data_IF_745190549416
#
_entry.id   IF_745190549416
#
_cell.length_a   1.000
_cell.length_b   1.000
_cell.length_c   1.000
_cell.angle_alpha   90.00
_cell.angle_beta   90.00
_cell.angle_gamma   90.00
#
_symmetry.space_group_name_H-M   'P 1'
#
loop_
_entity.id
_entity.type
_entity.pdbx_description
1 polymer ?
#
# COMPACT_ATOMS: atom_id res chain seq x y z
N UNK A 1 3.76 -2.12 0.95
CA UNK A 1 2.78 -1.48 2.09
C UNK A 1 1.94 -2.47 3.11
N UNK A 2 2.84 -3.91 3.13
CA UNK A 2 2.22 -4.51 4.23
C UNK A 2 3.62 -5.30 4.70
N UNK A 3 3.27 -5.71 6.16
CA UNK A 3 4.21 -6.53 7.01
C UNK A 3 3.90 -7.89 6.15
N UNK A 4 4.93 -8.38 5.43
CA UNK A 4 5.00 -9.85 4.94
C UNK A 4 6.18 -10.39 5.34
N UNK A 5 5.96 -11.15 6.66
CA UNK A 5 7.06 -11.85 7.44
C UNK A 5 7.13 -13.38 7.17
N UNK A 6 6.55 -13.64 5.84
CA UNK A 6 6.35 -15.31 5.41
C UNK A 6 7.73 -15.69 4.23
N UNK A 7 7.98 -14.41 3.83
CA UNK A 7 8.93 -14.10 2.81
C UNK A 7 10.20 -13.80 2.97
N UNK A 8 11.64 -14.13 2.33
CA UNK A 8 11.38 -15.45 1.43
C UNK A 8 11.38 -16.54 1.67
N UNK A 9 10.50 -17.18 1.05
CA UNK A 9 10.85 -18.71 1.13
C UNK A 9 11.47 -20.33 0.59
N UNK A 10 12.06 -20.85 1.44
CA UNK A 10 13.29 -21.72 0.93
C UNK A 10 12.95 -22.53 0.21
N UNK A 11 13.87 -22.48 -0.61
CA UNK A 11 13.72 -23.29 -1.93
C UNK A 11 13.92 -25.04 -1.24
N UNK A 12 13.39 -25.84 -1.35
CA UNK A 12 13.52 -27.18 -1.31
C UNK A 12 14.41 -28.01 -1.25
N UNK A 13 15.31 -28.81 -1.21
CA UNK A 13 15.68 -29.71 -1.97
C UNK A 13 15.04 -30.98 -2.77
N UNK A 14 15.47 -30.40 -4.13
CA UNK A 14 15.31 -31.50 -5.67
C UNK A 14 16.11 -33.18 -5.14
N UNK A 15 15.61 -34.44 -5.10
CA UNK A 15 15.82 -35.57 -4.90
C UNK A 15 15.86 -36.27 -6.10
N UNK A 16 16.11 -35.64 -7.07
CA UNK A 16 16.18 -36.18 -8.25
C UNK A 16 17.63 -36.84 -8.64
N UNK A 17 18.16 -37.84 -8.98
CA UNK A 17 19.63 -38.46 -9.02
C UNK A 17 20.78 -37.74 -9.92
N UNK A 18 19.82 -37.31 -11.62
CA UNK A 18 20.29 -36.60 -12.62
C UNK A 18 20.39 -35.14 -12.78
N UNK A 19 20.35 -34.36 -11.18
CA UNK A 19 20.54 -32.89 -11.37
C UNK A 19 21.52 -32.18 -11.73
N UNK A 20 21.93 -31.47 -12.55
CA UNK A 20 23.17 -30.44 -13.10
C UNK A 20 23.70 -30.02 -11.79
N UNK A 21 24.90 -30.27 -11.26
CA UNK A 21 25.44 -29.37 -10.06
C UNK A 21 25.40 -27.99 -10.29
N UNK A 22 25.24 -27.50 -11.71
CA UNK A 22 25.04 -25.82 -11.63
C UNK A 22 23.84 -25.50 -11.17
N UNK A 23 22.64 -26.12 -10.68
CA UNK A 23 20.97 -25.98 -10.57
C UNK A 23 21.12 -26.10 -9.18
N UNK A 24 21.70 -26.99 -8.49
CA UNK A 24 22.10 -26.71 -7.18
C UNK A 24 22.62 -26.13 -6.40
N UNK A 25 23.86 -25.63 -6.98
CA UNK A 25 24.49 -24.59 -6.41
C UNK A 25 24.02 -23.55 -6.65
N UNK A 26 23.02 -23.33 -7.99
CA UNK A 26 22.12 -22.12 -8.20
C UNK A 26 21.14 -21.67 -6.78
N UNK A 27 20.24 -22.91 -6.73
CA UNK A 27 19.44 -23.18 -5.80
C UNK A 27 19.90 -23.03 -4.14
N UNK A 28 21.35 -23.24 -3.88
CA UNK A 28 21.75 -23.12 -2.69
C UNK A 28 22.17 -21.54 -2.50
N UNK A 29 22.60 -20.69 -3.61
CA UNK A 29 22.59 -19.52 -3.87
C UNK A 29 21.20 -18.64 -3.48
N UNK A 30 20.19 -19.25 -3.61
CA UNK A 30 18.83 -18.57 -3.68
C UNK A 30 18.49 -19.14 -2.10
N UNK A 31 19.16 -19.87 -1.63
CA UNK A 31 18.69 -20.06 0.12
C UNK A 31 19.74 -19.30 0.86
N UNK A 32 20.60 -18.82 0.57
CA UNK A 32 21.67 -18.03 1.44
C UNK A 32 20.95 -16.58 1.32
N UNK A 33 21.18 -16.43 2.96
CA UNK A 33 20.52 -15.18 2.97
C UNK A 33 21.22 -13.79 2.51
N UNK A 34 20.40 -13.57 1.75
CA UNK A 34 20.48 -12.14 0.49
C UNK A 34 21.32 -11.35 1.35
N UNK A 35 22.28 -10.59 1.03
CA UNK A 35 22.78 -9.03 1.63
C UNK A 35 21.75 -7.67 1.35
N UNK A 36 20.80 -8.27 0.48
CA UNK A 36 20.03 -7.06 -0.58
C UNK A 36 19.02 -7.25 -1.12
N UNK A 37 17.69 -6.94 -1.40
CA UNK A 37 16.94 -7.10 -2.38
C UNK A 37 17.10 -7.53 -3.75
N UNK A 38 18.60 -6.66 -4.46
CA UNK A 38 18.58 -7.00 -5.13
C UNK A 38 19.33 -8.40 -5.78
N UNK A 39 20.12 -8.29 -4.69
CA UNK A 39 20.92 -9.80 -4.85
C UNK A 39 19.40 -11.01 -4.29
N UNK A 40 18.58 -11.05 -3.78
CA UNK A 40 17.18 -11.86 -3.77
C UNK A 40 16.97 -11.61 -5.05
N UNK A 41 16.71 -10.88 -6.45
CA UNK A 41 16.09 -10.51 -6.86
C UNK A 41 17.05 -11.84 -7.88
N UNK A 42 18.37 -10.91 -8.23
CA UNK A 42 19.02 -11.66 -8.87
C UNK A 42 18.88 -13.48 -9.33
N UNK A 43 19.79 -13.99 -7.78
CA UNK A 43 19.66 -14.95 -7.43
C UNK A 43 18.76 -15.94 -7.67
N UNK A 44 17.39 -15.56 -7.38
CA UNK A 44 15.83 -16.93 -7.82
C UNK A 44 15.62 -16.46 -9.43
N UNK A 45 15.80 -15.09 -9.82
CA UNK A 45 15.95 -14.90 -11.05
C UNK A 45 16.73 -15.77 -12.11
N UNK A 46 18.14 -15.62 -11.99
CA UNK A 46 19.09 -16.59 -12.54
C UNK A 46 18.23 -17.96 -12.25
N UNK A 47 18.37 -18.78 -11.31
CA UNK A 47 17.66 -20.01 -10.56
C UNK A 47 16.87 -20.29 -11.88
N UNK A 48 15.57 -19.63 -11.81
CA UNK A 48 14.67 -19.80 -12.47
C UNK A 48 14.60 -19.68 -14.17
N UNK A 49 15.62 -18.70 -14.25
CA UNK A 49 15.70 -19.33 -16.13
C UNK A 49 16.58 -20.43 -16.06
N UNK A 50 17.64 -20.85 -15.19
CA UNK A 50 17.96 -22.32 -15.04
C UNK A 50 17.03 -23.95 -15.09
N UNK A 51 16.45 -23.25 -14.33
CA UNK A 51 15.14 -24.31 -14.28
C UNK A 51 14.14 -24.62 -15.59
N UNK A 52 14.07 -23.25 -15.80
CA UNK A 52 12.83 -23.10 -17.33
C UNK A 52 13.75 -24.04 -18.59
N UNK A 53 14.93 -23.38 -18.77
CA UNK A 53 15.84 -23.43 -19.57
C UNK A 53 16.06 -25.38 -19.72
N UNK A 54 16.40 -26.06 -18.56
CA UNK A 54 16.49 -27.28 -18.23
C UNK A 54 15.15 -28.02 -18.50
N UNK A 55 13.73 -27.41 -18.31
CA UNK A 55 12.58 -27.74 -18.12
C UNK A 55 12.60 -28.67 -19.91
N UNK A 56 12.54 -27.50 -20.53
CA UNK A 56 12.64 -27.44 -21.96
C UNK A 56 12.88 -28.55 -22.56
N UNK A 57 14.07 -29.07 -22.31
CA UNK A 57 15.05 -30.19 -23.15
C UNK A 57 15.12 -31.29 -21.92
N UNK A 58 14.34 -31.51 -21.05
CA UNK A 58 13.90 -32.80 -19.89
C UNK A 58 12.57 -32.50 -19.54
N UNK A 59 11.23 -32.89 -20.13
CA UNK A 59 10.10 -32.52 -20.18
C UNK A 59 9.24 -33.27 -19.25
N UNK A 60 9.69 -34.63 -18.79
CA UNK A 60 9.66 -35.53 -18.22
C UNK A 60 9.52 -34.92 -16.44
N UNK A 61 10.66 -33.70 -15.89
CA UNK A 61 10.65 -33.70 -14.57
C UNK A 61 9.92 -32.57 -14.73
N UNK A 62 9.19 -31.56 -15.77
CA UNK A 62 8.35 -30.53 -15.39
C UNK A 62 7.61 -30.47 -13.82
N UNK A 63 6.97 -31.12 -13.68
CA UNK A 63 5.65 -31.70 -12.70
C UNK A 63 7.36 -31.33 -11.45
N UNK A 64 8.02 -31.81 -11.16
CA UNK A 64 9.09 -31.76 -9.97
C UNK A 64 9.39 -30.22 -9.94
N UNK A 65 10.10 -29.65 -11.12
CA UNK A 65 10.70 -28.04 -10.78
C UNK A 65 9.44 -27.04 -10.87
N UNK A 66 8.23 -27.18 -11.12
CA UNK A 66 7.55 -26.27 -11.11
C UNK A 66 6.90 -25.83 -9.94
N UNK A 67 7.20 -26.32 -9.04
CA UNK A 67 7.02 -25.90 -7.13
C UNK A 67 8.11 -25.10 -7.35
N UNK A 68 9.52 -24.96 -7.06
CA UNK A 68 10.67 -24.30 -7.15
C UNK A 68 10.59 -23.14 -8.44
N UNK A 69 10.15 -23.61 -9.30
CA UNK A 69 10.13 -21.96 -10.02
C UNK A 69 8.89 -20.93 -10.27
N UNK A 70 7.48 -22.06 -9.27
CA UNK A 70 6.72 -20.73 -8.24
C UNK A 70 6.86 -20.00 -7.07
N UNK A 71 8.27 -21.10 -6.56
CA UNK A 71 8.81 -21.04 -5.13
C UNK A 71 9.83 -19.23 -5.30
N UNK A 72 10.41 -19.84 -6.34
CA UNK A 72 11.68 -18.74 -7.09
C UNK A 72 10.57 -17.51 -7.63
N UNK A 73 9.71 -17.57 -7.98
CA UNK A 73 8.99 -16.61 -8.91
C UNK A 73 8.53 -15.59 -7.54
N UNK A 74 7.76 -16.39 -6.74
CA UNK A 74 7.45 -15.64 -5.46
C UNK A 74 8.57 -14.79 -4.12
N UNK A 75 9.88 -15.14 -4.38
CA UNK A 75 10.85 -14.82 -3.55
C UNK A 75 11.05 -13.12 -4.67
N UNK A 76 11.21 -13.18 -6.20
CA UNK A 76 11.72 -12.26 -7.05
C UNK A 76 10.63 -11.55 -6.81
N UNK A 77 9.57 -11.56 -6.74
CA UNK A 77 8.08 -11.00 -6.73
C UNK A 77 8.27 -9.71 -5.22
N UNK A 78 8.74 -11.03 -4.16
CA UNK A 78 9.29 -10.45 -3.01
C UNK A 78 10.28 -9.12 -3.08
N UNK A 79 10.92 -9.42 -3.69
CA UNK A 79 12.09 -8.45 -3.63
C UNK A 79 11.50 -7.22 -4.54
N UNK A 80 11.13 -7.09 -5.75
CA UNK A 80 10.94 -6.25 -6.24
C UNK A 80 9.85 -5.23 -5.94
N UNK A 81 8.90 -6.08 -5.23
CA UNK A 81 7.85 -4.92 -4.36
C UNK A 81 8.42 -4.20 -2.83
N UNK A 82 9.84 -4.92 -2.44
CA UNK A 82 10.18 -4.61 -1.27
C UNK A 82 11.18 -2.96 -1.93
N UNK A 83 11.81 -3.04 -2.99
CA UNK A 83 12.43 -2.32 -3.83
C UNK A 83 11.43 -1.31 -4.07
N UNK A 84 10.32 -1.46 -4.60
CA UNK A 84 9.30 -0.80 -4.63
C UNK A 84 8.45 -0.26 -3.31
N UNK A 85 9.02 -0.47 -2.79
CA UNK A 85 8.14 0.29 -1.20
C UNK A 85 9.19 1.33 -0.94
N UNK A 86 10.51 0.84 -0.64
CA UNK A 86 11.27 1.46 -0.21
C UNK A 86 11.66 2.93 -0.70
N UNK A 87 11.20 3.00 -2.36
CA UNK A 87 11.53 3.72 -3.53
C UNK A 87 10.11 4.99 -2.96
N UNK A 88 9.16 4.16 -2.57
CA UNK A 88 7.82 5.13 -2.20
C UNK A 88 7.92 5.65 -0.85
N UNK A 89 8.43 5.02 0.12
CA UNK A 89 8.99 6.13 1.38
C UNK A 89 9.75 6.66 0.89
N UNK A 90 10.78 6.95 0.55
CA UNK A 90 11.92 7.79 0.08
C UNK A 90 10.86 8.93 -0.69
N UNK A 91 10.22 8.76 -1.70
CA UNK A 91 9.38 9.53 -2.83
C UNK A 91 8.44 10.52 -2.17
N UNK A 92 8.06 9.80 -0.99
CA UNK A 92 7.21 10.38 0.03
C UNK A 92 7.75 11.17 0.96
N UNK A 93 8.82 10.89 1.44
CA UNK A 93 9.56 11.68 2.10
C UNK A 93 10.10 12.86 1.63
N UNK A 94 10.57 13.15 0.44
CA UNK A 94 10.91 14.32 -0.50
C UNK A 94 10.26 15.70 -0.37
N UNK A 95 11.13 16.36 0.07
CA UNK A 95 10.44 17.89 -0.25
C UNK A 95 9.61 18.68 -1.33
N UNK A 96 9.80 17.98 -2.39
CA UNK A 96 9.26 18.11 -3.92
C UNK A 96 8.51 17.04 -4.35
N UNK A 97 7.21 16.78 -4.62
CA UNK A 97 6.95 15.65 -5.48
C UNK A 97 7.63 14.74 -6.91
N UNK A 98 8.88 13.68 -5.84
CA UNK A 98 9.26 12.95 -7.00
C UNK A 98 8.98 12.00 -8.28
N UNK A 99 8.13 12.61 -9.33
CA UNK A 99 7.47 11.79 -10.26
C UNK A 99 8.21 10.56 -10.45
N UNK A 100 9.94 10.76 -10.36
CA UNK A 100 11.10 9.76 -11.20
C UNK A 100 10.51 8.52 -10.36
N UNK A 101 10.63 8.83 -9.38
CA UNK A 101 10.94 7.91 -8.11
C UNK A 101 9.50 7.01 -7.67
N UNK A 102 8.41 7.73 -8.12
CA UNK A 102 6.83 7.46 -8.23
C UNK A 102 7.31 6.45 -9.39
N UNK A 103 7.45 6.78 -10.53
CA UNK A 103 7.56 5.96 -11.88
C UNK A 103 8.47 4.50 -12.08
N UNK A 104 9.38 4.64 -10.75
CA UNK A 104 10.36 3.82 -10.46
C UNK A 104 9.87 2.91 -9.64
N UNK A 105 9.34 3.26 -8.74
CA UNK A 105 8.28 1.82 -7.87
C UNK A 105 7.75 1.61 -8.55
N UNK A 106 6.79 2.13 -9.27
CA UNK A 106 5.11 1.96 -10.42
C UNK A 106 6.44 0.79 -11.15
N UNK A 107 7.28 0.46 -11.75
CA UNK A 107 8.04 -0.30 -12.67
C UNK A 107 8.34 -1.30 -11.78
N UNK A 108 8.97 -1.01 -11.01
CA UNK A 108 9.52 -2.42 -10.10
C UNK A 108 8.02 -2.97 -9.35
N UNK A 109 6.83 -2.37 -8.85
CA UNK A 109 5.73 -3.52 -8.63
C UNK A 109 5.25 -3.84 -10.11
N UNK A 110 5.06 -3.10 -11.33
CA UNK A 110 4.68 -3.72 -12.11
C UNK A 110 5.51 -5.48 -12.48
N UNK A 111 6.79 -5.12 -12.41
CA UNK A 111 7.67 -6.82 -12.71
C UNK A 111 7.21 -7.57 -11.32
N UNK A 112 6.68 -7.14 -10.40
CA UNK A 112 6.88 -8.20 -9.23
C UNK A 112 4.79 -8.48 -9.45
N UNK A 113 4.21 -7.92 -10.26
CA UNK A 113 3.15 -8.74 -10.56
C UNK A 113 3.42 -9.60 -11.95
N UNK A 114 4.33 -8.96 -13.03
CA UNK A 114 4.62 -9.63 -14.02
C UNK A 114 4.94 -10.89 -13.46
N UNK A 115 5.94 -10.90 -13.29
CA UNK A 115 6.82 -12.39 -12.21
C UNK A 115 5.40 -13.57 -11.82
N UNK A 116 4.63 -13.51 -10.65
CA UNK A 116 3.31 -13.93 -10.15
C UNK A 116 1.85 -14.24 -11.39
N UNK A 117 1.86 -13.30 -12.19
CA UNK A 117 1.17 -13.31 -13.48
C UNK A 117 2.12 -14.45 -14.41
N UNK A 118 3.47 -14.86 -14.34
CA UNK A 118 4.05 -15.72 -15.41
C UNK A 118 4.17 -16.88 -14.41
N UNK A 119 3.96 -17.45 -13.56
CA UNK A 119 3.48 -18.76 -12.85
C UNK A 119 2.12 -19.15 -13.32
N UNK A 120 1.06 -18.31 -13.87
CA UNK A 120 0.10 -19.40 -14.05
C UNK A 120 -0.09 -20.07 -15.46
N UNK A 121 1.25 -19.59 -16.45
CA UNK A 121 1.24 -20.14 -17.71
C UNK A 121 2.77 -21.88 -17.19
N UNK A 122 3.23 -21.42 -16.13
CA UNK A 122 4.17 -22.47 -15.97
C UNK A 122 3.04 -23.74 -15.23
N UNK A 123 3.32 -25.05 -16.31
CA UNK A 123 2.44 -26.16 -16.10
C UNK A 123 2.78 -26.80 -14.82
N UNK A 124 1.71 -27.77 -14.19
CA UNK A 124 2.12 -28.78 -12.75
C UNK A 124 2.62 -28.15 -11.47
N UNK A 125 2.45 -26.38 -11.42
CA UNK A 125 2.64 -25.86 -10.53
C UNK A 125 1.36 -26.35 -9.41
N UNK A 126 1.83 -26.54 -8.16
CA UNK A 126 1.14 -26.94 -6.94
C UNK A 126 -0.10 -25.95 -6.59
N UNK A 127 -1.55 -26.16 -6.68
CA UNK A 127 -2.79 -25.76 -6.15
C UNK A 127 -2.49 -24.72 -4.94
N UNK A 128 -1.89 -25.23 -4.33
CA UNK A 128 -1.73 -24.17 -2.82
C UNK A 128 -0.33 -22.84 -3.40
N UNK A 129 0.38 -23.71 -4.07
CA UNK A 129 1.56 -22.28 -4.28
C UNK A 129 0.65 -21.75 -4.99
N UNK A 130 0.15 -21.74 -6.33
CA UNK A 130 -0.88 -21.19 -7.17
C UNK A 130 -1.31 -20.20 -6.62
N UNK A 131 -2.26 -20.57 -5.28
CA UNK A 131 -3.29 -19.75 -4.69
C UNK A 131 -2.24 -18.67 -3.81
N UNK A 132 -1.22 -18.84 -3.04
CA UNK A 132 -0.36 -18.30 -2.69
C UNK A 132 0.18 -17.09 -3.64
N UNK A 133 0.20 -17.34 -4.98
CA UNK A 133 0.55 -16.16 -5.85
C UNK A 133 -0.39 -15.57 -6.43
N UNK A 134 -1.36 -15.99 -6.88
CA UNK A 134 -2.41 -15.23 -6.65
C UNK A 134 -2.94 -13.99 -5.54
N UNK A 135 -2.47 -14.62 -4.23
CA UNK A 135 -3.02 -13.79 -2.98
C UNK A 135 -2.09 -12.69 -3.33
N UNK A 136 -0.78 -13.03 -3.59
CA UNK A 136 0.29 -11.83 -3.71
C UNK A 136 0.26 -10.79 -4.82
N UNK A 137 -0.62 -11.57 -5.81
CA UNK A 137 -0.47 -11.19 -6.93
C UNK A 137 -1.44 -9.50 -6.96
N UNK A 138 -2.42 -10.31 -5.98
CA UNK A 138 -3.67 -9.10 -5.79
C UNK A 138 -3.15 -8.00 -4.78
N UNK A 139 -2.28 -8.67 -3.66
CA UNK A 139 -1.93 -7.63 -2.74
C UNK A 139 -1.05 -6.11 -3.06
N UNK A 140 -0.09 -7.23 -4.34
CA UNK A 140 0.73 -6.43 -4.43
C UNK A 140 -0.29 -5.21 -6.33
N UNK A 141 -0.95 -5.36 -6.94
CA UNK A 141 -1.98 -4.62 -7.57
C UNK A 141 -2.72 -3.63 -6.94
N UNK A 142 -3.36 -4.31 -5.52
CA UNK A 142 -3.37 -3.13 -4.66
C UNK A 142 -2.64 -2.23 -3.99
N UNK A 143 -1.40 -2.65 -3.99
CA UNK A 143 -0.12 -1.69 -3.64
C UNK A 143 0.15 -0.71 -4.60
N UNK A 144 0.38 -0.79 -6.00
CA UNK A 144 -0.26 -0.19 -6.94
C UNK A 144 -1.43 0.85 -7.13
N UNK A 145 -2.55 0.68 -7.23
CA UNK A 145 -3.48 1.22 -7.07
C UNK A 145 -3.37 2.49 -5.93
N UNK A 146 -3.34 1.90 -4.51
CA UNK A 146 -2.46 2.61 -3.14
C UNK A 146 -1.36 3.79 -3.65
N UNK A 147 -0.66 3.48 -4.42
CA UNK A 147 0.79 4.23 -4.47
C UNK A 147 0.57 5.38 -5.19
N UNK A 148 -1.00 4.66 -6.39
CA UNK A 148 -1.33 6.52 -7.44
C UNK A 148 -2.42 7.50 -6.02
N UNK A 149 -2.72 6.67 -5.30
CA UNK A 149 -3.23 7.53 -4.16
C UNK A 149 -2.45 8.14 -3.02
N UNK A 150 -1.57 7.56 -3.15
CA UNK A 150 -0.48 8.24 -2.32
C UNK A 150 0.54 9.40 -2.80
N UNK A 151 1.00 9.22 -4.23
CA UNK A 151 1.65 9.93 -4.93
C UNK A 151 0.44 11.19 -4.83
N UNK A 152 -0.85 11.50 -5.05
CA UNK A 152 -1.55 12.70 -4.65
C UNK A 152 -1.83 13.08 -3.45
N UNK A 153 -1.76 12.35 -2.75
CA UNK A 153 -1.98 12.90 -1.14
C UNK A 153 -0.11 13.41 -1.05
N UNK A 154 0.48 12.99 -1.48
CA UNK A 154 2.31 13.50 -1.37
C UNK A 154 1.97 15.03 -2.06
N UNK A 155 1.20 14.86 -3.32
CA UNK A 155 1.15 16.15 -4.31
C UNK A 155 0.00 17.36 -3.19
N UNK A 156 -0.76 16.80 -2.57
CA UNK A 156 -1.94 17.58 -1.58
C UNK A 156 -1.30 17.53 -0.35
N UNK A 157 -0.45 17.35 -0.01
CA UNK A 157 0.59 17.39 1.19
C UNK A 157 1.61 18.57 1.13
N UNK A 158 2.26 18.55 -0.58
CA UNK A 158 3.33 19.61 -0.49
C UNK A 158 2.50 20.80 -0.53
N UNK A 159 0.85 21.13 -1.34
CA UNK A 159 0.43 22.31 -1.64
C UNK A 159 0.36 22.49 -0.48
N UNK A 160 -0.85 21.89 0.92
CA UNK A 160 -1.19 22.05 2.03
C UNK A 160 0.07 22.83 2.68
N UNK A 161 1.59 22.11 2.71
CA UNK A 161 2.55 22.50 3.56
C UNK A 161 4.02 22.69 2.36
N UNK A 162 4.00 23.95 1.60
CA UNK A 162 5.40 24.63 1.12
C UNK A 162 6.32 24.08 1.07
N UNK A 163 6.33 24.95 2.73
CA UNK A 163 7.18 24.70 3.46
C UNK A 163 7.36 23.42 4.85
N UNK A 164 8.41 22.61 4.89
CA UNK A 164 8.58 20.91 5.56
C UNK A 164 8.87 22.01 7.03
N UNK A 165 9.26 22.96 7.26
CA UNK A 165 10.01 23.53 8.30
C UNK A 165 8.45 24.74 9.02
N UNK A 166 7.42 25.18 8.24
CA UNK A 166 6.37 25.60 8.56
C UNK A 166 5.26 25.55 8.13
N UNK A 167 4.76 24.05 8.52
CA UNK A 167 3.24 23.12 7.90
C UNK A 167 2.28 23.74 8.73
N UNK A 168 2.49 24.78 10.38
CA UNK A 168 1.69 24.63 11.02
C UNK A 168 0.89 25.85 10.86
N UNK A 169 1.84 27.22 10.24
CA UNK A 169 1.12 28.29 10.06
C UNK A 169 0.17 28.48 8.99
N UNK A 170 0.61 27.71 7.66
CA UNK A 170 0.02 27.63 6.49
C UNK A 170 -1.50 26.78 6.52
N UNK A 171 -1.70 25.71 7.50
CA UNK A 171 -3.22 25.34 7.71
C UNK A 171 -3.63 26.00 8.66
N UNK A 172 -2.96 27.36 9.51
CA UNK A 172 -3.94 27.99 10.10
C UNK A 172 -3.93 29.45 9.13
N UNK A 173 -3.66 29.10 7.70
CA UNK A 173 -4.29 29.96 6.83
C UNK A 173 -5.21 29.02 5.41
N UNK A 174 -5.58 27.75 6.11
CA UNK A 174 -6.05 27.33 5.16
C UNK A 174 -7.53 27.81 4.66
N UNK A 175 -8.18 28.17 3.10
CA UNK A 175 -9.14 29.16 3.00
C UNK A 175 -10.05 28.40 1.61
N UNK A 176 -11.25 28.80 1.88
CA UNK A 176 -11.85 27.70 0.56
C UNK A 176 -11.56 27.57 -0.81
N UNK A 177 -10.37 28.89 -0.91
CA UNK A 177 -9.85 28.61 -2.43
C UNK A 177 -8.68 27.13 -1.97
N UNK A 178 -8.54 26.79 -1.36
CA UNK A 178 -7.71 25.32 -1.14
C UNK A 178 -8.53 24.46 -0.82
N UNK A 179 -9.81 24.63 -0.38
CA UNK A 179 -10.82 23.43 -0.38
C UNK A 179 -11.25 22.95 -1.94
N UNK A 180 -11.65 24.25 -2.96
CA UNK A 180 -11.70 24.32 -4.47
C UNK A 180 -10.96 23.56 -5.18
N UNK A 181 -9.37 23.64 -4.95
CA UNK A 181 -8.61 22.81 -4.86
C UNK A 181 -8.36 21.95 -5.24
N UNK A 182 -8.39 21.30 -4.25
CA UNK A 182 -8.41 19.85 -3.44
C UNK A 182 -9.64 19.04 -4.41
N UNK A 183 -10.84 19.92 -4.45
CA UNK A 183 -12.21 18.84 -4.80
C UNK A 183 -11.99 18.88 -5.72
N UNK A 184 -11.09 19.33 -7.14
CA UNK A 184 -11.21 19.11 -8.31
C UNK A 184 -10.23 17.50 -8.48
N UNK A 185 -9.98 17.20 -7.24
CA UNK A 185 -9.27 15.25 -7.51
C UNK A 185 -9.88 14.84 -6.51
N UNK A 186 -10.56 15.02 -5.62
CA UNK A 186 -10.66 14.62 -4.79
C UNK A 186 -11.97 13.53 -4.70
N UNK A 187 -12.97 13.79 -5.29
CA UNK A 187 -13.83 12.34 -5.62
C UNK A 187 -13.19 11.27 -6.23
N UNK A 188 -12.36 11.66 -7.49
CA UNK A 188 -11.60 10.50 -8.54
C UNK A 188 -10.98 9.39 -6.91
N UNK A 189 -9.99 10.37 -6.21
CA UNK A 189 -8.96 9.49 -5.47
C UNK A 189 -9.75 9.03 -4.33
N UNK A 190 -11.42 9.37 -4.04
CA UNK A 190 -11.79 8.84 -2.79
C UNK A 190 -12.53 7.59 -3.80
N UNK A 191 -12.89 7.51 -5.10
CA UNK A 191 -13.33 6.50 -5.30
C UNK A 191 -12.09 5.15 -5.81
N UNK A 192 -10.69 5.80 -6.36
CA UNK A 192 -10.07 5.21 -5.76
C UNK A 192 -9.82 4.30 -4.50
N UNK A 193 -9.56 5.14 -3.69
CA UNK A 193 -9.79 4.60 -1.77
C UNK A 193 -11.15 3.49 -1.91
N UNK A 194 -11.93 3.82 -2.23
CA UNK A 194 -13.20 3.00 -2.18
C UNK A 194 -12.77 1.64 -2.63
N UNK A 195 -12.42 1.70 -3.94
CA UNK A 195 -12.52 0.72 -4.91
C UNK A 195 -11.12 -0.64 -4.29
N UNK A 196 -9.89 -0.18 -3.69
CA UNK A 196 -8.97 -0.25 -2.43
C UNK A 196 -9.61 -1.31 -1.57
N UNK A 197 -10.77 -0.45 -0.86
CA UNK A 197 -11.12 -1.10 0.49
C UNK A 197 -12.22 -2.23 -0.38
N UNK A 198 -12.75 -2.58 -1.05
CA UNK A 198 -13.63 -4.02 -1.99
C UNK A 198 -12.59 -4.07 -2.30
N UNK A 199 -11.03 -4.34 -2.51
CA UNK A 199 -10.57 -5.47 -2.40
C UNK A 199 -9.67 -6.15 -1.27
N UNK A 200 -9.41 -4.97 -0.32
CA UNK A 200 -9.43 -5.69 1.15
C UNK A 200 -10.37 -6.84 1.00
N UNK A 201 -11.65 -6.09 1.10
CA UNK A 201 -12.83 -7.08 1.34
C UNK A 201 -12.73 -8.46 0.75
N UNK A 202 -12.60 -8.48 -0.27
CA UNK A 202 -12.32 -9.77 -1.31
C UNK A 202 -11.15 -10.81 -1.11
N UNK A 203 -10.09 -9.86 -0.27
CA UNK A 203 -8.65 -10.67 0.02
C UNK A 203 -8.89 -11.05 1.43
N UNK A 204 -9.75 -10.66 2.13
CA UNK A 204 -9.97 -10.90 3.87
C UNK A 204 -10.92 -12.33 3.54
N UNK A 205 -11.93 -12.49 2.70
CA UNK A 205 -12.52 -13.87 2.33
C UNK A 205 -11.34 -15.10 2.08
N UNK A 206 -10.18 -14.73 1.14
CA UNK A 206 -9.24 -15.48 0.53
C UNK A 206 -8.16 -16.06 2.03
N UNK A 207 -7.88 -15.02 2.64
CA UNK A 207 -6.78 -15.01 3.56
C UNK A 207 -7.38 -16.08 5.24
N UNK A 208 -8.56 -16.61 5.66
CA UNK A 208 -8.88 -16.90 6.29
C UNK A 208 -7.90 -17.76 7.78
N UNK A 209 -6.97 -18.61 7.03
CA UNK A 209 -5.92 -19.15 7.81
C UNK A 209 -4.64 -18.33 8.26
N UNK A 210 -4.43 -16.53 8.14
CA UNK A 210 -3.31 -16.07 8.57
C UNK A 210 -4.46 -14.61 9.23
N UNK A 211 -3.92 -15.12 10.84
CA UNK A 211 -4.91 -14.13 10.96
C UNK A 211 -4.18 -12.95 11.65
N UNK A 212 -2.20 -12.99 11.44
CA UNK A 212 -1.73 -11.52 11.06
C UNK A 212 -2.41 -10.68 9.57
N UNK A 213 -2.25 -11.61 8.57
CA UNK A 213 -2.56 -11.06 7.09
C UNK A 213 -3.93 -10.44 7.65
N UNK A 214 -4.94 -10.92 7.83
CA UNK A 214 -6.69 -10.37 8.00
C UNK A 214 -6.33 -9.12 8.68
N UNK A 215 -5.85 -9.35 10.29
CA UNK A 215 -6.09 -8.41 10.57
C UNK A 215 -5.03 -6.52 10.50
N UNK A 216 -3.91 -7.17 9.50
CA UNK A 216 -3.58 -5.96 8.55
C UNK A 216 -4.35 -5.20 7.05
N UNK A 217 -5.16 -6.55 7.11
CA UNK A 217 -6.29 -6.08 5.63
C UNK A 217 -7.53 -5.36 6.68
N UNK A 218 -7.77 -5.75 8.01
CA UNK A 218 -8.97 -4.96 8.11
C UNK A 218 -8.18 -3.14 8.84
N UNK A 219 -6.97 -3.60 9.12
CA UNK A 219 -6.54 -1.80 9.71
C UNK A 219 -6.05 -1.21 8.02
N UNK A 220 -6.32 -1.43 7.16
CA UNK A 220 -6.43 -0.83 5.85
C UNK A 220 -7.52 -0.57 5.87
N UNK A 221 -8.69 -1.36 5.65
CA UNK A 221 -10.18 -0.79 5.44
C UNK A 221 -10.20 0.60 6.48
N UNK A 222 -9.73 0.53 7.51
CA UNK A 222 -9.80 1.66 8.62
C UNK A 222 -9.40 2.88 8.24
N UNK A 223 -8.06 2.70 7.23
CA UNK A 223 -7.16 3.70 6.52
C UNK A 223 -8.48 4.36 5.41
N UNK A 224 -8.70 3.53 4.31
CA UNK A 224 -9.01 3.69 3.42
C UNK A 224 -10.42 4.00 3.34
N UNK A 225 -11.04 3.68 4.49
CA UNK A 225 -12.75 4.33 4.47
C UNK A 225 -12.48 5.74 5.01
N UNK A 226 -11.68 5.78 6.09
CA UNK A 226 -11.47 7.28 6.73
C UNK A 226 -11.03 8.53 5.57
N UNK A 227 -9.81 7.88 4.82
CA UNK A 227 -9.46 8.68 3.58
C UNK A 227 -10.28 9.13 2.90
N UNK A 228 -11.31 8.02 2.39
CA UNK A 228 -12.12 8.21 1.13
C UNK A 228 -13.57 8.96 2.01
N UNK A 229 -14.08 8.80 2.96
CA UNK A 229 -14.98 10.16 3.28
C UNK A 229 -14.65 11.17 3.36
N UNK A 230 -13.26 11.66 3.86
CA UNK A 230 -12.64 12.87 4.30
C UNK A 230 -12.41 13.49 2.93
N UNK A 231 -12.05 12.78 1.55
CA UNK A 231 -11.94 13.26 0.45
C UNK A 231 -13.26 13.50 -0.36
N UNK A 232 -14.22 12.78 -0.01
CA UNK A 232 -15.85 12.79 -0.28
C UNK A 232 -16.32 14.21 0.71
N UNK A 233 -15.59 14.49 1.39
CA UNK A 233 -16.58 15.40 2.19
C UNK A 233 -16.11 17.03 1.31
N UNK A 234 -14.99 16.95 1.06
CA UNK A 234 -14.33 18.17 0.29
C UNK A 234 -15.03 18.02 -0.96
N UNK A 235 -15.05 16.90 -1.80
CA UNK A 235 -16.42 17.01 -2.97
C UNK A 235 -17.77 17.96 -2.55
N UNK A 236 -17.84 17.53 -1.48
CA UNK A 236 -19.90 18.17 -1.19
C UNK A 236 -19.39 18.93 -0.50
N UNK A 237 -18.68 20.11 0.09
CA UNK A 237 -18.62 21.08 0.89
C UNK A 237 -18.59 22.19 -0.46
N UNK A 238 -17.75 21.83 -1.56
CA UNK A 238 -17.29 22.75 -2.59
C UNK A 238 -18.19 22.42 -3.45
N UNK A 239 -19.16 21.56 -4.07
CA UNK A 239 -20.02 21.20 -5.00
C UNK A 239 -21.32 21.34 -4.86
N UNK A 240 -22.39 21.49 -3.30
CA UNK A 240 -23.59 20.90 -3.25
C UNK A 240 -23.92 22.00 -2.27
N UNK A 241 -22.60 22.83 -1.65
CA UNK A 241 -22.90 23.36 -0.27
C UNK A 241 -23.91 23.38 0.83
N UNK A 242 -23.15 21.69 0.94
CA UNK A 242 -23.70 21.22 2.04
C UNK A 242 -22.47 21.05 3.13
N UNK A 243 -22.57 21.78 3.95
CA UNK A 243 -21.49 22.14 5.07
C UNK A 243 -21.59 20.65 5.83
N UNK A 244 -23.23 20.26 5.92
CA UNK A 244 -23.78 19.47 7.40
C UNK A 244 -23.42 18.48 6.67
N UNK A 245 -23.69 17.62 5.75
CA UNK A 245 -23.05 16.35 5.30
C UNK A 245 -21.75 16.54 5.10
N UNK A 246 -21.02 17.57 4.73
CA UNK A 246 -19.90 17.26 4.60
C UNK A 246 -19.13 16.81 6.22
N UNK A 247 -19.68 17.27 6.83
CA UNK A 247 -19.30 17.82 8.48
C UNK A 247 -20.05 15.54 8.82
N UNK A 248 -20.76 15.57 8.56
CA UNK A 248 -21.37 14.02 8.57
C UNK A 248 -20.33 12.83 8.40
N UNK A 249 -19.85 13.02 7.17
CA UNK A 249 -19.00 12.37 6.49
C UNK A 249 -17.39 12.12 7.08
N UNK A 250 -17.46 13.61 7.25
CA UNK A 250 -15.53 13.41 8.44
C UNK A 250 -16.00 12.98 10.00
N UNK A 251 -17.12 13.09 10.70
CA UNK A 251 -17.57 12.78 11.82
C UNK A 251 -17.50 11.07 11.80
N UNK A 252 -18.10 10.75 10.28
CA UNK A 252 -17.89 8.99 10.53
C UNK A 252 -16.79 8.46 9.84
N UNK A 253 -15.35 9.41 9.13
CA UNK A 253 -14.35 9.36 8.68
C UNK A 253 -13.37 9.47 10.16
N UNK A 254 -13.70 9.44 11.60
CA UNK A 254 -13.18 9.97 12.37
C UNK A 254 -13.48 8.82 13.18
N UNK A 255 -15.56 7.92 13.03
CA UNK A 255 -14.99 6.62 13.59
C UNK A 255 -13.96 5.51 12.66
N UNK A 256 -14.04 5.77 11.51
CA UNK A 256 -13.46 4.97 10.64
C UNK A 256 -12.07 4.24 11.33
N UNK A 257 -10.96 5.50 11.59
CA UNK A 257 -9.46 5.60 11.93
C UNK A 257 -9.51 5.35 13.36
N UNK A 258 -10.96 5.50 14.23
CA UNK A 258 -10.45 5.49 15.80
C UNK A 258 -9.61 4.22 15.72
N UNK A 259 -9.58 2.99 15.46
CA UNK A 259 -9.06 2.11 16.06
C UNK A 259 -7.65 1.99 15.78
N UNK A 260 -7.21 2.91 14.59
CA UNK A 260 -5.89 3.05 14.32
C UNK A 260 -4.84 3.70 15.11
N UNK A 261 -5.67 4.81 16.32
CA UNK A 261 -5.23 6.05 17.53
C UNK A 261 -5.12 5.90 18.95
N UNK A 262 -4.06 6.65 18.98
CA UNK A 262 -4.35 6.30 20.47
C UNK A 262 -5.64 7.03 21.26
N UNK A 263 -5.49 6.27 22.24
CA UNK A 263 -6.63 7.71 23.01
C UNK A 263 -6.50 9.14 23.36
N UNK A 264 -5.63 9.45 23.74
CA UNK A 264 -4.77 10.77 23.44
C UNK A 264 -5.06 11.40 22.12
N UNK A 265 -4.98 10.68 21.21
CA UNK A 265 -5.20 11.21 19.74
C UNK A 265 -6.33 11.34 19.00
N UNK A 266 -7.55 10.07 19.68
CA UNK A 266 -9.00 10.52 19.61
C UNK A 266 -9.63 11.25 20.26
N UNK A 267 -9.02 11.59 21.43
CA UNK A 267 -9.67 12.72 22.62
C UNK A 267 -9.08 14.09 22.19
N UNK A 268 -8.35 14.55 21.02
CA UNK A 268 -7.48 15.56 20.49
C UNK A 268 -8.91 15.78 19.62
N UNK A 269 -9.33 15.14 18.49
CA UNK A 269 -9.75 14.94 17.44
C UNK A 269 -11.03 15.29 17.19
N UNK A 270 -11.93 14.56 18.95
CA UNK A 270 -13.03 14.46 18.94
C UNK A 270 -13.54 16.14 20.09
N UNK A 271 -12.70 16.28 20.77
CA UNK A 271 -12.95 17.46 21.71
C UNK A 271 -13.06 18.53 21.25
N UNK A 272 -12.02 19.17 20.33
CA UNK A 272 -11.45 20.10 20.54
C UNK A 272 -12.10 21.10 19.19
N UNK A 273 -12.44 22.03 19.52
CA UNK A 273 -13.19 23.33 18.84
C UNK A 273 -12.19 24.46 17.86
N UNK A 274 -10.67 24.26 18.49
CA UNK A 274 -9.81 25.48 17.98
C UNK A 274 -8.67 24.66 17.30
N UNK A 275 -8.58 24.98 16.25
CA UNK A 275 -7.27 24.69 14.99
C UNK A 275 -5.88 25.08 15.84
N UNK A 276 -5.75 26.09 16.38
CA UNK A 276 -4.37 26.17 16.93
C UNK A 276 -4.37 25.42 18.29
N UNK A 277 -5.12 25.16 19.24
CA UNK A 277 -4.64 24.21 19.82
C UNK A 277 -4.11 22.64 19.79
N UNK A 278 -4.88 21.94 18.31
CA UNK A 278 -5.11 21.32 17.81
C UNK A 278 -3.50 20.67 17.16
N UNK A 279 -2.84 21.62 16.39
CA UNK A 279 -1.90 21.80 15.08
C UNK A 279 -0.26 21.71 16.29
N UNK A 280 -0.72 22.14 17.33
CA UNK A 280 0.45 22.55 18.11
C UNK A 280 0.79 20.97 18.37
N UNK A 281 -0.07 20.48 19.07
CA UNK A 281 -0.24 18.98 19.81
C UNK A 281 -0.27 18.19 18.65
N UNK A 282 -0.28 18.21 17.11
CA UNK A 282 -0.21 16.91 16.14
C UNK A 282 1.19 17.06 15.97
N UNK A 283 2.41 18.29 16.67
CA UNK A 283 3.85 18.20 16.27
C UNK A 283 4.60 17.01 17.03
N UNK A 284 3.83 16.42 18.34
CA UNK A 284 4.00 15.21 19.04
C UNK A 284 3.62 13.82 18.46
N UNK A 285 2.70 13.84 17.79
CA UNK A 285 2.34 12.93 16.90
C UNK A 285 3.32 11.89 15.80
N UNK A 286 4.40 12.81 15.14
CA UNK A 286 5.01 12.03 14.32
C UNK A 286 5.93 11.23 15.10
N UNK A 287 6.62 12.28 16.37
CA UNK A 287 7.83 11.88 17.62
C UNK A 287 7.12 10.40 18.10
N UNK A 288 5.95 10.10 18.37
CA UNK A 288 5.57 9.38 19.49
C UNK A 288 5.52 8.03 18.29
N UNK A 289 4.59 7.88 17.15
CA UNK A 289 4.65 7.11 15.87
C UNK A 289 6.10 6.98 15.90
N UNK A 290 7.26 7.81 15.24
CA UNK A 290 8.81 7.81 15.22
C UNK A 290 9.45 7.01 16.06
N UNK A 291 9.37 7.51 17.44
CA UNK A 291 9.82 6.84 18.51
C UNK A 291 9.40 5.18 18.64
N UNK A 292 7.95 4.60 19.09
CA UNK A 292 7.36 3.32 18.55
C UNK A 292 8.31 2.72 17.87
N UNK A 293 8.64 3.17 16.44
CA UNK A 293 9.29 2.87 15.57
C UNK A 293 10.44 2.69 15.40
N UNK A 294 11.62 3.55 15.95
CA UNK A 294 12.92 3.43 16.46
C UNK A 294 13.22 2.50 17.34
N UNK A 295 11.94 2.24 18.49
CA UNK A 295 13.22 1.40 19.44
C UNK A 295 12.42 -0.09 19.28
N UNK A 296 11.67 -0.24 17.84
CA UNK A 296 11.87 -1.62 17.73
C UNK A 296 12.58 -2.35 16.04
N UNK A 297 13.52 -1.43 15.61
CA UNK A 297 14.73 -1.48 14.73
C UNK A 297 15.65 -1.97 15.57
N UNK A 298 15.62 -1.46 16.54
CA UNK A 298 16.86 -1.59 17.36
C UNK A 298 16.56 -2.97 18.07
N UNK A 299 15.28 -3.43 18.24
CA UNK A 299 14.83 -5.34 18.91
C UNK A 299 15.13 -6.11 17.97
N UNK A 300 15.30 -5.93 16.82
CA UNK A 300 15.66 -6.82 15.49
C UNK A 300 17.16 -7.71 15.72
N UNK A 301 18.21 -7.19 17.10
CA UNK A 301 19.21 -8.12 17.21
C UNK A 301 19.16 -8.88 18.14
N UNK A 302 17.93 -8.88 18.90
CA UNK A 302 17.99 -9.92 20.65
C UNK A 302 16.71 -10.72 19.88
N UNK A 303 17.04 -12.06 19.66
CA UNK A 303 15.88 -13.17 19.77
C UNK A 303 15.61 -13.04 20.95
N UNK A 304 14.98 -13.54 21.39
CA UNK A 304 14.07 -14.00 22.55
C UNK A 304 13.56 -12.52 23.50
N UNK A 305 12.17 -11.96 22.77
CA UNK A 305 11.60 -11.57 23.49
C UNK A 305 10.18 -11.20 22.81
N UNK A 306 9.20 -11.48 21.98
CA UNK A 306 8.42 -11.38 20.96
C UNK A 306 6.94 -11.65 21.79
N UNK A 307 6.61 -10.98 22.60
CA UNK A 307 5.09 -10.47 22.37
C UNK A 307 4.83 -9.23 21.26
N UNK A 308 3.89 -9.66 20.62
CA UNK A 308 3.67 -8.89 19.50
C UNK A 308 3.03 -7.66 20.12
N UNK A 309 3.08 -6.30 19.90
CA UNK A 309 2.56 -5.04 20.75
C UNK A 309 2.00 -4.85 18.97
N UNK A 310 0.50 -4.75 18.47
CA UNK A 310 -0.30 -4.82 18.17
C UNK A 310 -0.28 -3.40 16.99
N UNK A 311 0.78 -3.41 16.43
CA UNK A 311 0.74 -2.72 14.74
C UNK A 311 0.68 -3.46 13.58
N UNK A 312 -0.85 -3.41 13.38
CA UNK A 312 -1.51 -4.37 12.05
C UNK A 312 -1.14 -3.31 10.50
N UNK A 313 -0.58 -2.06 10.97
CA UNK A 313 -0.25 -1.48 9.60
C UNK A 313 1.21 -1.16 9.66
N UNK A 314 1.11 -1.18 7.95
CA UNK A 314 2.43 -0.79 7.46
C UNK A 314 2.95 0.79 8.29
N UNK A 315 4.49 1.04 8.81
CA UNK A 315 4.73 1.88 9.72
C UNK A 315 4.39 3.32 8.82
N UNK A 316 4.95 2.95 7.25
CA UNK A 316 4.79 4.34 6.30
C UNK A 316 3.74 4.73 6.30
N UNK A 317 2.45 4.06 6.38
CA UNK A 317 0.70 3.80 6.14
C UNK A 317 0.98 4.90 7.68
N UNK A 318 1.29 4.72 8.52
CA UNK A 318 0.93 4.95 9.89
C UNK A 318 1.46 6.96 9.81
N UNK A 319 2.63 6.75 9.04
CA UNK A 319 3.47 8.11 9.01
C UNK A 319 2.71 8.84 8.12
N UNK A 320 1.86 8.59 7.02
CA UNK A 320 0.90 9.02 5.92
C UNK A 320 -0.17 9.38 6.68
N UNK A 321 -1.05 8.91 7.97
CA UNK A 321 -2.22 9.02 8.69
C UNK A 321 -1.59 10.45 9.35
N UNK A 322 -0.57 10.38 10.05
CA UNK A 322 0.10 11.58 10.94
C UNK A 322 0.20 12.68 9.81
N UNK A 323 1.06 12.83 9.34
CA UNK A 323 1.74 13.71 8.39
C UNK A 323 0.44 14.13 7.45
N UNK A 324 -0.64 13.66 6.95
CA UNK A 324 -1.12 14.41 6.27
C UNK A 324 -2.91 14.06 6.21
N UNK A 325 -3.29 12.47 7.11
CA UNK A 325 -4.69 12.30 7.15
C UNK A 325 -5.63 13.44 7.93
N UNK A 326 -4.78 12.90 9.11
CA UNK A 326 -5.15 13.51 10.49
C UNK A 326 -4.99 15.34 10.85
N UNK A 327 -4.39 15.82 10.04
CA UNK A 327 -3.97 17.27 9.92
C UNK A 327 -5.52 17.60 9.16
N UNK A 328 -5.59 17.05 7.64
CA UNK A 328 -6.96 17.36 6.98
C UNK A 328 -8.25 17.41 7.85
N UNK A 329 -8.43 15.70 8.54
CA UNK A 329 -9.45 16.22 8.65
C UNK A 329 -9.47 17.02 10.22
N UNK A 330 -8.85 17.35 10.72
CA UNK A 330 -8.73 18.17 11.87
C UNK A 330 -9.11 20.05 10.97
N UNK A 331 -8.98 20.14 10.27
CA UNK A 331 -8.75 21.84 9.40
C UNK A 331 -10.31 21.64 8.95
N UNK A 332 -10.51 20.41 7.73
CA UNK A 332 -11.76 20.14 7.57
C UNK A 332 -13.18 20.33 8.46
N UNK A 333 -12.89 19.56 9.97
CA UNK A 333 -14.33 19.72 10.61
C UNK A 333 -14.02 21.04 10.94
N UNK A 334 -13.06 21.89 11.82
CA UNK A 334 -13.20 23.06 11.98
C UNK A 334 -13.92 23.85 10.90
N UNK A 335 -13.49 23.47 9.63
CA UNK A 335 -14.43 24.19 8.87
C UNK A 335 -15.60 24.51 8.74
N UNK A 336 -16.22 22.70 8.79
CA UNK A 336 -17.43 22.57 8.07
C UNK A 336 -17.80 23.03 9.72
N UNK A 337 -18.13 22.91 10.72
CA UNK A 337 -18.43 23.43 12.13
C UNK A 337 -18.41 24.92 12.16
N UNK A 338 -17.68 25.73 11.70
CA UNK A 338 -17.51 27.24 11.60
C UNK A 338 -18.85 27.52 10.75
N UNK A 339 -18.70 26.83 8.93
CA UNK A 339 -19.38 27.28 7.96
C UNK A 339 -21.05 26.94 8.71
N UNK A 340 -21.04 25.53 9.17
CA UNK A 340 -22.98 25.03 9.83
C UNK A 340 -23.25 26.28 10.62
N UNK A 341 -22.24 27.04 11.82
CA UNK A 341 -23.29 27.41 13.21
C UNK A 341 -23.54 29.46 12.03
N UNK A 342 -23.32 29.50 10.59
CA UNK A 342 -24.18 30.35 9.45
C UNK A 342 -25.83 30.18 8.94
N UNK A 343 -25.10 28.52 8.87
CA UNK A 343 -26.28 28.22 8.19
C UNK A 343 -27.61 27.83 9.34
N UNK A 344 -28.70 28.79 9.58
CA UNK A 344 -30.17 28.74 9.94
C UNK A 344 -30.87 27.97 9.41
N UNK A 345 -30.78 26.93 9.03
CA UNK A 345 -31.43 25.50 7.94
C UNK A 345 -32.06 24.82 9.19
N UNK A 346 -33.27 24.69 9.97
CA UNK A 346 -33.37 24.16 11.08
C UNK A 346 -33.71 22.58 10.60
N UNK A 347 -33.63 21.81 11.82
CA UNK A 347 -33.88 20.38 12.28
C UNK A 347 -33.37 19.52 10.96
N UNK A 348 -32.00 18.79 11.29
CA UNK A 348 -32.16 17.58 11.33
C UNK A 348 -32.88 16.91 9.93
N UNK A 349 -32.48 16.47 8.65
CA UNK A 349 -32.80 15.18 7.50
C UNK A 349 -31.12 14.82 7.96
N UNK A 350 -31.51 13.78 8.66
CA UNK A 350 -30.64 12.29 8.30
C UNK A 350 -30.65 12.09 6.84
N UNK A 351 -29.44 13.05 6.03
CA UNK A 351 -29.06 12.57 4.83
C UNK A 351 -28.19 11.06 4.72
N UNK A 352 -29.05 10.12 4.77
CA UNK A 352 -27.59 8.91 4.36
C UNK A 352 -27.62 9.56 2.85
N UNK A 353 -26.39 9.95 3.03
CA UNK A 353 -25.18 9.85 1.31
C UNK A 353 -24.70 8.65 1.06
N UNK A 354 -24.79 8.01 -0.37
CA UNK A 354 -24.69 7.18 -0.82
C UNK A 354 -22.78 7.63 -1.06
N UNK A 355 -22.20 6.36 -1.05
CA UNK A 355 -21.25 5.96 -1.08
C UNK A 355 -20.98 5.80 -2.93
N UNK A 356 -20.03 6.86 -3.53
CA UNK A 356 -20.12 6.41 -4.87
C UNK A 356 -19.32 5.20 -5.37
N UNK A 357 -19.58 4.56 -6.31
CA UNK A 357 -18.73 3.47 -6.69
C UNK A 357 -17.48 3.51 -6.88
N UNK A 358 -16.47 2.51 -6.23
CA UNK A 358 -15.04 2.52 -6.27
C UNK A 358 -14.85 2.20 -7.53
N UNK A 359 -14.07 1.92 -7.74
CA UNK A 359 -13.11 2.08 -8.97
C UNK A 359 -11.81 0.41 -8.99
N UNK A 360 -12.05 -0.67 -8.79
CA UNK A 360 -11.24 -1.47 -8.27
C UNK A 360 -9.95 -1.42 -9.05
N UNK A 361 -7.99 -2.26 -8.60
CA UNK A 361 -7.36 -1.86 -9.47
C UNK A 361 -7.15 -2.90 -10.13
N UNK A 362 -7.06 -2.24 -11.29
CA UNK A 362 -7.41 -3.35 -12.89
C UNK A 362 -6.03 -3.22 -13.50
N UNK A 363 -5.01 -3.40 -12.47
CA UNK A 363 -3.31 -2.82 -12.94
C UNK A 363 -3.12 -4.53 -13.54
N UNK A 364 -2.02 -4.47 -14.82
CA UNK A 364 -1.74 -5.34 -15.27
C UNK A 364 -0.16 -5.38 -14.90
N UNK A 365 0.56 -6.70 -14.57
CA UNK A 365 2.13 -6.64 -14.56
C UNK A 365 2.61 -6.09 -15.86
N UNK A 366 3.89 -6.87 -15.82
CA UNK A 366 4.82 -6.43 -17.60
C UNK A 366 4.46 -7.96 -17.82
N UNK A 367 4.24 -8.02 -18.70
CA UNK A 367 4.17 -9.48 -19.42
C UNK A 367 5.41 -10.11 -19.66
N UNK A 368 5.91 -10.82 -18.55
CA UNK A 368 7.23 -12.24 -19.12
C UNK A 368 7.00 -13.31 -19.83
N UNK A 369 8.23 -13.29 -21.09
CA UNK A 369 7.97 -14.42 -21.85
C UNK A 369 9.39 -15.07 -21.76
N UNK A 370 9.08 -16.37 -21.53
CA UNK A 370 10.58 -17.38 -21.75
C UNK A 370 10.91 -17.63 -23.01
N UNK A 371 12.19 -16.93 -23.54
CA UNK A 371 12.76 -17.09 -25.05
C UNK A 371 13.60 -18.15 -25.23
N UNK A 372 13.42 -19.22 -24.47
CA UNK A 372 14.12 -20.39 -24.34
C UNK A 372 15.74 -20.03 -23.69
N UNK A 373 16.26 -19.44 -23.38
CA UNK A 373 16.90 -18.95 -22.53
C UNK A 373 16.84 -18.30 -20.93
N UNK A 374 16.51 -16.57 -21.21
CA UNK A 374 15.96 -16.26 -20.26
C UNK A 374 14.54 -15.81 -20.34
N UNK A 375 13.91 -15.48 -18.99
CA UNK A 375 12.57 -14.84 -18.98
C UNK A 375 12.45 -13.09 -18.96
N UNK A 376 11.87 -12.96 -20.56
CA UNK A 376 12.34 -11.66 -21.00
C UNK A 376 10.85 -11.01 -21.04
N UNK A 377 10.85 -8.93 -20.77
CA UNK A 377 9.65 -8.96 -20.97
C UNK A 377 9.32 -8.24 -22.00
N UNK A 378 8.50 -8.78 -22.59
CA UNK A 378 7.39 -8.41 -23.89
C UNK A 378 7.27 -7.07 -24.22
N UNK A 379 8.02 -6.61 -24.99
CA UNK A 379 8.10 -4.60 -24.70
C UNK A 379 6.78 -4.53 -26.77
N UNK A 380 6.05 -5.78 -27.12
CA UNK A 380 5.04 -5.09 -27.90
C UNK A 380 4.05 -4.71 -27.07
N UNK A 381 3.63 -5.21 -25.88
CA UNK A 381 2.54 -5.41 -24.38
C UNK A 381 2.71 -3.62 -23.67
N UNK A 382 3.86 -3.34 -23.98
CA UNK A 382 4.49 -2.16 -23.04
C UNK A 382 3.87 -0.65 -23.77
N UNK A 383 3.10 -0.49 -24.76
CA UNK A 383 2.86 0.16 -26.15
C UNK A 383 0.99 0.67 -25.30
N UNK A 384 0.58 -0.56 -24.66
CA UNK A 384 -0.93 -0.03 -24.39
C UNK A 384 -1.49 0.52 -23.17
N UNK A 385 -0.36 1.02 -22.17
CA UNK A 385 -1.11 1.23 -20.83
C UNK A 385 -0.60 2.96 -20.28
N UNK A 386 -0.54 3.45 -21.44
CA UNK A 386 -0.18 5.26 -20.74
C UNK A 386 -1.27 5.88 -21.14
N UNK A 387 -2.70 5.69 -20.86
CA UNK A 387 -3.74 7.06 -20.91
C UNK A 387 -4.38 7.02 -19.42
#
# INVERSE_FOLDING_TARGET
MWVINSLPDSLPTIQSAELPSELEISRSQCNASPSSDSQLIDANFQYMNKLLAYCQYNSCYQSEFSAQIAIAALNVSHGFEQLAQQIRENAYGSASPDVQQWQSSTNYNKKAIGILQFVSTVPFVPTSILSQCNQFCSLYQLNQQLSMVLLTISKMRTRLYPDANDKYSKLLSFQDSDIQELSKVANAYAKLSIGCSNVCTSLQLSVQDSLQLASQINSMQHFLGSLALTLLSIDKYDHTDDPTTALEMIDTAIVHIQPLLSKEQLNLLQNNKSLDKLLVQTRFWKDSIKGKLRNKIKLGKNKHDLQPTSMTLHPFILEIIADFLLPLIMVLKVRYDNANEFTFDGMGKSHKWVLPQGKAPTVKGVNYIFDGVSLVIDQQSSSTSLH
#
